data_IF_240448450201
#
_entry.id   IF_240448450201
#
_cell.length_a   1.000
_cell.length_b   1.000
_cell.length_c   1.000
_cell.angle_alpha   90.00
_cell.angle_beta   90.00
_cell.angle_gamma   90.00
#
_symmetry.space_group_name_H-M   'P 1'
#
loop_
_entity.id
_entity.type
_entity.pdbx_description
1 polymer ?
#
# COMPACT_ATOMS: atom_id res chain seq x y z
N UNK A 1 28.91 22.18 -12.35
CA UNK A 1 28.17 20.35 -12.69
C UNK A 1 27.31 20.50 -13.42
N UNK A 2 26.85 20.09 -14.57
CA UNK A 2 25.49 19.95 -14.98
C UNK A 2 24.46 18.95 -13.95
N UNK A 3 23.29 19.67 -13.72
CA UNK A 3 22.78 18.84 -12.28
C UNK A 3 22.14 17.57 -13.24
N UNK A 4 22.29 16.56 -12.50
CA UNK A 4 21.37 15.71 -13.14
C UNK A 4 19.99 15.64 -13.01
N UNK A 5 19.93 14.98 -14.62
CA UNK A 5 18.71 14.80 -14.64
C UNK A 5 17.76 13.59 -14.10
N UNK A 6 16.39 13.88 -13.42
CA UNK A 6 15.77 12.51 -13.14
C UNK A 6 15.91 11.67 -14.45
N UNK A 7 16.03 10.31 -14.08
CA UNK A 7 15.83 9.15 -15.12
C UNK A 7 17.01 8.86 -16.11
N UNK A 8 18.00 9.20 -15.72
CA UNK A 8 18.71 9.29 -16.65
C UNK A 8 19.26 7.41 -17.08
N UNK A 9 18.98 7.19 -18.47
CA UNK A 9 18.58 5.90 -18.67
C UNK A 9 20.25 4.90 -18.24
N UNK A 10 21.16 5.65 -18.25
CA UNK A 10 22.65 4.99 -18.80
C UNK A 10 23.01 4.59 -17.19
N UNK A 11 22.70 4.63 -16.32
CA UNK A 11 23.53 3.84 -14.77
C UNK A 11 22.48 2.08 -15.21
N UNK A 12 23.84 1.60 -15.32
CA UNK A 12 23.30 -0.10 -15.67
C UNK A 12 23.32 -0.63 -13.80
N UNK A 13 22.78 0.37 -12.69
CA UNK A 13 22.54 -0.12 -11.64
C UNK A 13 21.47 0.88 -11.35
N UNK A 14 20.28 1.18 -11.64
CA UNK A 14 19.25 1.95 -11.03
C UNK A 14 19.16 1.58 -9.47
N UNK A 15 19.64 2.06 -8.53
CA UNK A 15 19.45 2.19 -7.01
C UNK A 15 17.91 1.84 -6.93
N UNK A 16 17.60 1.10 -5.93
CA UNK A 16 16.05 0.71 -5.63
C UNK A 16 15.40 1.96 -5.22
N UNK A 17 16.11 2.76 -4.39
CA UNK A 17 15.55 4.00 -3.77
C UNK A 17 14.79 4.85 -4.94
N UNK A 18 15.70 4.90 -6.16
CA UNK A 18 14.99 5.87 -7.65
C UNK A 18 13.76 5.11 -8.08
N UNK A 19 13.66 3.30 -7.78
CA UNK A 19 12.43 2.98 -8.22
C UNK A 19 11.01 3.13 -7.20
N UNK A 20 11.45 3.69 -6.16
CA UNK A 20 10.23 3.65 -4.91
C UNK A 20 8.92 4.11 -5.88
N UNK A 21 9.24 5.19 -6.25
CA UNK A 21 7.75 5.76 -6.92
C UNK A 21 6.93 5.17 -7.81
N UNK A 22 7.95 4.33 -8.74
CA UNK A 22 7.65 3.37 -9.45
C UNK A 22 6.62 1.99 -9.07
N UNK A 23 7.60 1.66 -8.07
CA UNK A 23 6.86 0.51 -7.39
C UNK A 23 5.56 0.80 -6.24
N UNK A 24 5.47 2.12 -5.96
CA UNK A 24 4.71 2.65 -4.72
C UNK A 24 3.03 2.63 -6.05
N UNK A 25 3.54 3.11 -7.35
CA UNK A 25 2.26 3.19 -8.36
C UNK A 25 1.98 2.35 -8.00
N UNK A 26 2.75 1.31 -9.38
CA UNK A 26 1.95 -0.15 -9.29
C UNK A 26 1.29 -0.79 -8.04
N UNK A 27 1.89 -1.12 -6.55
CA UNK A 27 1.09 -1.43 -5.91
C UNK A 27 -0.62 -0.87 -5.71
N UNK A 28 -0.16 0.58 -5.97
CA UNK A 28 -1.51 1.31 -5.42
C UNK A 28 -2.25 1.15 -6.61
N UNK A 29 -2.16 0.84 -8.09
CA UNK A 29 -2.95 0.17 -9.22
C UNK A 29 -3.56 -0.92 -8.75
N UNK A 30 -2.39 -2.02 -8.47
CA UNK A 30 -3.23 -3.19 -7.76
C UNK A 30 -3.90 -3.62 -6.80
N UNK A 31 -3.81 -2.74 -5.88
CA UNK A 31 -4.71 -2.32 -4.57
C UNK A 31 -6.15 -1.60 -5.41
N UNK A 32 -6.19 -0.57 -6.03
CA UNK A 32 -6.94 -0.38 -6.50
C UNK A 32 -8.06 -0.97 -7.95
N UNK A 33 -7.33 -1.99 -8.56
CA UNK A 33 -8.04 -2.64 -9.23
C UNK A 33 -8.79 -4.15 -8.91
N UNK A 34 -8.23 -4.72 -7.70
CA UNK A 34 -8.70 -5.52 -6.95
C UNK A 34 -10.25 -4.97 -6.28
N UNK A 35 -11.56 -5.92 -6.92
CA UNK A 35 -12.50 -5.86 -6.83
C UNK A 35 -13.15 -5.67 -5.53
N UNK A 36 -12.84 -6.63 -4.52
CA UNK A 36 -12.99 -6.54 -2.76
C UNK A 36 -12.63 -5.66 -2.24
N UNK A 37 -11.53 -5.11 -2.58
CA UNK A 37 -10.33 -3.91 -2.13
C UNK A 37 -11.28 -2.88 -2.21
N UNK A 38 -11.58 -2.63 -3.71
CA UNK A 38 -12.14 -1.06 -4.31
C UNK A 38 -13.92 -1.08 -3.77
N UNK A 39 -14.86 -2.26 -3.63
CA UNK A 39 -15.82 -1.98 -2.94
C UNK A 39 -15.84 -1.94 -1.66
N UNK A 40 -14.44 -2.64 -0.26
CA UNK A 40 -14.55 -1.84 0.57
C UNK A 40 -14.01 -0.80 1.28
N UNK A 41 -13.37 0.01 0.20
CA UNK A 41 -12.34 1.37 -0.08
C UNK A 41 -13.57 2.73 0.02
N UNK A 42 -14.67 2.18 -0.71
CA UNK A 42 -15.93 3.20 -2.17
C UNK A 42 -17.02 3.46 -0.90
N UNK A 43 -17.79 1.82 -0.74
CA UNK A 43 -18.77 1.82 -0.32
C UNK A 43 -19.07 1.83 1.28
N UNK A 44 -19.29 2.82 2.32
CA UNK A 44 -19.83 3.10 3.86
C UNK A 44 -20.34 1.93 4.11
N UNK A 45 -21.48 1.18 3.75
CA UNK A 45 -22.52 0.28 3.72
C UNK A 45 -22.24 -0.90 4.24
N UNK A 46 -22.80 -2.27 5.50
CA UNK A 46 -22.98 -2.94 5.89
C UNK A 46 -22.41 -4.16 4.53
N UNK A 47 -23.60 -3.54 3.47
CA UNK A 47 -23.49 -4.74 2.10
C UNK A 47 -22.81 -4.45 1.06
N UNK A 48 -21.48 -3.70 1.38
CA UNK A 48 -20.58 -3.25 0.66
C UNK A 48 -19.73 -4.60 -0.73
N UNK A 49 -19.60 -5.40 -0.05
CA UNK A 49 -19.10 -6.43 -0.57
C UNK A 49 -20.20 -7.15 -1.89
N UNK A 50 -21.43 -6.87 -1.31
CA UNK A 50 -22.62 -7.43 -2.41
C UNK A 50 -23.92 -6.44 -3.70
N UNK A 51 -22.42 -5.51 -2.93
CA UNK A 51 -22.63 -3.76 -4.01
C UNK A 51 -21.97 -4.61 -5.86
N UNK A 52 -22.15 -3.46 -6.81
CA UNK A 52 -21.71 -3.77 -7.96
C UNK A 52 -20.26 -3.26 -8.05
N UNK A 53 -19.78 -4.22 -9.17
CA UNK A 53 -18.33 -3.64 -9.18
C UNK A 53 -17.90 -2.30 -9.41
N UNK A 54 -17.13 -2.38 -8.90
CA UNK A 54 -16.69 -0.39 -9.29
C UNK A 54 -16.51 -0.59 -11.17
N UNK A 55 -16.94 0.60 -11.64
CA UNK A 55 -16.02 0.66 -13.25
C UNK A 55 -14.62 1.14 -12.86
N UNK A 56 -13.59 1.13 -13.90
CA UNK A 56 -12.27 1.42 -14.30
C UNK A 56 -12.24 2.32 -13.46
N UNK A 57 -12.70 3.56 -14.42
CA UNK A 57 -12.68 5.01 -13.64
C UNK A 57 -13.21 5.46 -11.94
N UNK A 58 -13.73 4.53 -11.60
CA UNK A 58 -14.31 5.05 -10.20
C UNK A 58 -13.08 4.21 -9.45
N UNK A 59 -12.34 3.13 -9.91
CA UNK A 59 -11.23 2.26 -9.09
C UNK A 59 -10.35 3.49 -9.12
N UNK A 60 -9.76 4.21 -10.33
CA UNK A 60 -8.65 4.75 -10.48
C UNK A 60 -8.84 5.96 -9.93
N UNK A 61 -9.97 6.55 -9.44
CA UNK A 61 -9.92 7.66 -8.81
C UNK A 61 -9.78 7.50 -7.35
N UNK A 62 -9.76 5.56 -6.59
CA UNK A 62 -9.49 5.75 -5.39
C UNK A 62 -8.04 5.87 -5.06
N UNK A 63 -7.04 5.81 -6.20
CA UNK A 63 -5.39 6.30 -6.11
C UNK A 63 -5.04 6.99 -6.53
N UNK A 64 -5.93 8.04 -7.49
CA UNK A 64 -5.16 9.16 -8.23
C UNK A 64 -5.32 10.21 -7.24
N UNK A 65 -4.35 11.18 -7.71
CA UNK A 65 -3.86 12.19 -6.48
C UNK A 65 -5.76 13.30 -6.95
N UNK A 66 -6.09 13.42 -5.57
CA UNK A 66 -7.27 14.71 -5.51
C UNK A 66 -7.07 15.92 -5.07
N UNK A 67 -7.22 16.96 -5.40
CA UNK A 67 -6.97 17.86 -4.58
C UNK A 67 -8.30 18.09 -3.33
N UNK A 68 -9.49 17.53 -3.48
CA UNK A 68 -10.21 17.70 -2.82
C UNK A 68 -10.47 16.83 -1.60
N UNK A 69 -9.40 15.92 -1.72
CA UNK A 69 -9.28 14.74 -1.18
C UNK A 69 -10.43 13.66 -0.65
N UNK A 70 -11.58 13.85 -1.48
CA UNK A 70 -12.75 13.23 -1.62
C UNK A 70 -13.18 11.59 -1.80
N UNK A 71 -12.26 11.40 -2.74
CA UNK A 71 -12.14 10.44 -3.78
C UNK A 71 -11.21 9.23 -3.12
N UNK A 72 -10.06 10.11 -2.96
CA UNK A 72 -8.78 9.12 -2.66
C UNK A 72 -9.01 8.31 -1.51
N UNK A 73 -8.49 6.66 -1.39
CA UNK A 73 -8.59 6.19 -0.32
C UNK A 73 -6.84 5.51 -0.57
N UNK A 74 -6.20 4.74 -1.57
CA UNK A 74 -4.72 4.70 -1.18
C UNK A 74 -3.67 5.72 -1.31
N UNK A 75 -3.22 6.17 -0.77
CA UNK A 75 -2.10 6.99 -0.45
C UNK A 75 -0.69 6.40 -0.15
N UNK A 76 0.55 7.46 -1.20
CA UNK A 76 1.63 6.64 -1.61
C UNK A 76 2.30 7.05 -0.33
N UNK A 77 1.22 7.23 0.96
CA UNK A 77 2.62 7.88 2.59
C UNK A 77 1.50 7.10 3.55
N UNK A 78 2.19 7.21 4.75
CA UNK A 78 1.22 7.07 5.74
C UNK A 78 0.66 8.30 6.06
N UNK A 79 0.97 9.60 6.00
CA UNK A 79 -0.17 10.67 6.28
C UNK A 79 -1.27 10.89 5.03
N UNK A 80 -2.30 10.65 5.52
CA UNK A 80 -3.39 11.23 4.91
C UNK A 80 -3.83 12.61 4.90
N UNK A 81 -3.93 13.83 4.27
CA UNK A 81 -3.97 14.71 4.55
C UNK A 81 -5.51 14.84 4.35
N UNK A 82 -6.58 15.51 5.90
CA UNK A 82 -7.71 15.88 5.79
C UNK A 82 -8.33 14.69 6.15
N UNK A 83 -8.58 13.64 6.48
CA UNK A 83 -9.08 12.41 6.38
C UNK A 83 -9.99 12.25 7.94
N UNK A 84 -9.54 13.02 8.36
CA UNK A 84 -9.88 13.42 10.13
C UNK A 84 -11.65 13.21 9.91
N UNK A 85 -12.10 14.11 9.11
CA UNK A 85 -14.00 14.92 9.63
C UNK A 85 -14.62 13.42 8.97
N UNK A 86 -14.32 12.73 7.46
CA UNK A 86 -15.31 11.89 7.26
C UNK A 86 -15.24 10.11 7.26
N UNK A 87 -16.52 9.42 7.59
CA UNK A 87 -16.78 8.24 7.66
C UNK A 87 -15.81 7.70 6.20
N UNK A 88 -14.98 7.20 6.22
CA UNK A 88 -13.85 6.29 5.33
C UNK A 88 -13.52 5.37 5.34
N UNK A 89 -12.68 4.61 4.68
CA UNK A 89 -11.70 3.52 4.92
C UNK A 89 -10.31 3.64 4.55
N UNK A 90 -9.00 3.46 4.77
CA UNK A 90 -8.21 4.03 3.56
C UNK A 90 -6.97 3.08 4.05
N UNK A 91 -6.18 3.16 2.76
CA UNK A 91 -4.97 2.30 2.68
C UNK A 91 -3.65 3.37 2.74
N UNK A 92 -2.68 3.52 3.35
CA UNK A 92 -1.41 4.26 3.58
C UNK A 92 -0.16 3.37 2.93
N UNK A 93 0.44 3.62 1.98
CA UNK A 93 1.61 2.80 1.85
C UNK A 93 3.20 3.22 2.31
N UNK A 94 4.01 2.76 2.96
CA UNK A 94 5.06 3.43 3.74
C UNK A 94 6.30 2.21 2.75
N UNK A 95 7.35 2.80 2.37
CA UNK A 95 8.71 2.01 2.48
C UNK A 95 9.92 2.63 3.42
N UNK A 96 10.72 1.39 3.73
CA UNK A 96 11.72 1.32 4.61
C UNK A 96 12.67 0.65 4.12
N UNK A 97 13.98 0.73 4.48
CA UNK A 97 15.24 -0.07 5.47
C UNK A 97 15.71 -0.55 3.86
N UNK A 98 15.83 -0.13 2.61
CA UNK A 98 16.37 -0.97 1.10
C UNK A 98 17.54 -0.50 0.89
N UNK A 99 18.41 -1.08 2.32
CA UNK A 99 19.64 -1.14 2.17
C UNK A 99 20.59 -2.51 1.92
N UNK A 100 21.75 -2.32 1.32
CA UNK A 100 22.69 -3.71 0.81
C UNK A 100 22.91 -4.26 2.21
N UNK A 101 22.40 -5.40 2.47
CA UNK A 101 22.83 -6.58 3.68
C UNK A 101 24.52 -6.23 3.93
N UNK A 102 25.09 -5.87 4.70
CA UNK A 102 26.78 -5.92 4.61
C UNK A 102 27.25 -7.41 5.20
N UNK A 103 26.30 -8.45 5.61
CA UNK A 103 26.57 -9.41 5.69
C UNK A 103 26.43 -10.28 4.71
N UNK A 104 26.31 -10.27 3.63
CA UNK A 104 26.53 -10.67 2.53
C UNK A 104 27.13 -10.20 1.13
N UNK A 105 28.23 -9.16 1.63
CA UNK A 105 28.93 -8.01 0.64
C UNK A 105 29.74 -9.21 0.03
N UNK A 106 30.40 -9.97 0.68
CA UNK A 106 31.35 -11.34 0.24
C UNK A 106 30.74 -12.29 -0.66
N UNK A 107 29.52 -12.15 -0.41
CA UNK A 107 28.64 -13.23 -1.59
C UNK A 107 28.23 -12.50 -3.12
N UNK A 108 27.59 -11.41 -2.75
CA UNK A 108 26.63 -10.82 -3.50
C UNK A 108 26.38 -9.27 -3.22
N UNK A 109 27.31 -8.09 -3.98
CA UNK A 109 27.14 -6.58 -3.86
C UNK A 109 25.24 -6.40 -3.99
N UNK A 110 24.57 -7.33 -4.42
CA UNK A 110 23.40 -7.46 -4.94
C UNK A 110 21.99 -7.57 -3.84
N UNK A 111 22.30 -8.28 -2.82
CA UNK A 111 21.19 -8.50 -2.10
C UNK A 111 20.93 -6.92 -1.50
N UNK A 112 19.69 -6.39 -1.62
CA UNK A 112 19.05 -5.68 -0.92
C UNK A 112 18.21 -6.05 -0.12
N UNK A 113 17.63 -5.89 0.69
CA UNK A 113 16.48 -6.20 1.68
C UNK A 113 15.94 -5.10 1.91
N UNK A 114 14.63 -4.73 2.22
CA UNK A 114 13.66 -3.37 2.78
C UNK A 114 12.49 -4.27 3.51
N UNK A 115 11.74 -3.44 3.40
CA UNK A 115 9.83 -3.57 4.35
C UNK A 115 8.92 -2.51 3.90
N UNK A 116 8.04 -2.98 3.39
CA UNK A 116 6.86 -2.61 2.82
C UNK A 116 6.02 -2.07 3.76
N UNK A 117 5.12 -1.33 4.34
CA UNK A 117 4.07 -1.11 5.27
C UNK A 117 3.09 -0.77 4.61
N UNK A 118 2.04 -1.51 4.60
CA UNK A 118 0.39 -1.03 4.72
C UNK A 118 -0.22 -0.44 5.85
N UNK A 119 -0.76 0.50 6.01
CA UNK A 119 -1.80 1.25 7.14
C UNK A 119 -3.28 0.75 6.50
N UNK A 120 -3.53 -0.47 6.98
CA UNK A 120 -5.37 -0.12 6.58
C UNK A 120 -5.78 0.49 7.70
N UNK A 121 -6.81 1.40 7.56
CA UNK A 121 -7.46 2.58 8.70
C UNK A 121 -8.99 2.17 8.10
N UNK A 122 -9.78 1.94 9.04
CA UNK A 122 -10.93 2.26 8.98
C UNK A 122 -11.79 3.28 10.38
N UNK A 123 -13.13 4.00 9.56
CA UNK A 123 -13.42 4.78 10.44
C UNK A 123 -14.59 3.84 11.42
N UNK A 124 -14.72 3.93 12.90
CA UNK A 124 -15.15 2.88 14.11
C UNK A 124 -17.03 2.58 13.29
N UNK A 125 -17.09 3.83 12.85
CA UNK A 125 -18.98 3.58 12.88
C UNK A 125 -18.89 2.75 11.46
N UNK A 126 -18.15 2.54 10.54
CA UNK A 126 -18.55 1.41 9.42
C UNK A 126 -17.43 0.48 9.67
N UNK A 127 -16.91 -0.27 10.68
CA UNK A 127 -15.99 -1.49 10.85
C UNK A 127 -17.08 -2.74 10.60
N UNK A 128 -18.27 -2.32 10.88
CA UNK A 128 -19.03 -3.77 10.95
C UNK A 128 -19.47 -4.06 9.36
N UNK A 129 -19.31 -5.26 8.70
CA UNK A 129 -20.46 -5.12 7.43
C UNK A 129 -20.86 -6.90 7.40
N UNK A 130 -21.60 -7.11 6.69
CA UNK A 130 -22.37 -8.40 6.43
C UNK A 130 -21.57 -9.59 6.73
N UNK A 131 -20.21 -9.38 6.21
CA UNK A 131 -19.42 -10.40 6.18
C UNK A 131 -18.64 -10.87 7.07
N UNK A 132 -18.20 -9.56 8.35
CA UNK A 132 -17.33 -9.47 9.32
C UNK A 132 -16.74 -8.42 10.03
N UNK A 133 -15.75 -7.77 10.26
CA UNK A 133 -14.73 -6.82 9.93
C UNK A 133 -14.14 -6.27 8.94
N UNK A 134 -14.26 -5.25 8.46
CA UNK A 134 -13.97 -4.52 7.20
C UNK A 134 -12.38 -4.17 7.23
N UNK A 135 -11.80 -4.07 8.37
CA UNK A 135 -10.03 -4.03 8.31
C UNK A 135 -9.65 -5.05 8.33
N UNK A 136 -10.23 -6.45 8.29
CA UNK A 136 -9.53 -7.92 8.61
C UNK A 136 -9.95 -8.26 7.27
N UNK A 137 -10.97 -8.01 6.63
CA UNK A 137 -11.27 -8.27 4.95
C UNK A 137 -10.24 -7.59 4.40
N UNK A 138 -10.05 -6.12 4.60
CA UNK A 138 -8.88 -5.49 3.91
C UNK A 138 -7.37 -5.75 4.00
N UNK A 139 -7.46 -6.39 4.97
CA UNK A 139 -5.96 -7.06 5.60
C UNK A 139 -5.71 -8.08 5.28
N UNK A 140 -6.70 -9.39 5.16
CA UNK A 140 -6.53 -10.48 4.35
C UNK A 140 -6.56 -10.07 2.36
N UNK A 141 -6.75 -9.62 2.17
CA UNK A 141 -6.80 -9.14 0.46
C UNK A 141 -5.70 -8.42 0.31
N UNK A 142 -5.08 -7.42 1.17
CA UNK A 142 -3.84 -6.98 0.67
C UNK A 142 -2.69 -8.03 0.83
N UNK A 143 -2.92 -8.71 1.97
CA UNK A 143 -1.64 -9.96 2.33
C UNK A 143 -1.99 -11.23 0.82
N UNK A 144 -3.02 -11.61 0.72
CA UNK A 144 -3.21 -12.33 -0.69
C UNK A 144 -2.62 -11.59 -2.36
N UNK A 145 -2.66 -10.39 -2.17
CA UNK A 145 -2.30 -9.43 -3.12
C UNK A 145 -0.74 -9.68 -3.30
N UNK A 146 0.35 -9.22 -1.96
CA UNK A 146 1.59 -9.12 -1.92
C UNK A 146 2.50 -10.06 -1.66
N UNK A 147 1.69 -11.35 -0.61
CA UNK A 147 2.55 -12.46 0.04
C UNK A 147 3.17 -13.77 -1.74
N UNK A 148 3.97 -13.51 -1.60
CA UNK A 148 5.05 -14.39 -2.33
C UNK A 148 4.98 -13.97 -3.63
N UNK A 149 4.83 -12.68 -3.89
CA UNK A 149 4.65 -11.89 -5.35
C UNK A 149 6.11 -11.33 -5.55
N UNK A 150 6.28 -11.46 -6.75
CA UNK A 150 7.74 -10.58 -7.69
C UNK A 150 7.35 -9.71 -8.63
N UNK A 151 5.85 -9.24 -8.99
CA UNK A 151 5.33 -8.64 -9.98
C UNK A 151 5.77 -7.07 -9.91
N UNK A 152 5.86 -6.80 -8.68
CA UNK A 152 6.62 -5.32 -8.51
C UNK A 152 7.79 -4.89 -8.83
N UNK A 153 8.58 -5.92 -8.92
CA UNK A 153 10.18 -5.38 -9.57
C UNK A 153 10.88 -4.67 -8.30
N UNK A 154 10.59 -4.76 -7.42
CA UNK A 154 11.36 -4.75 -5.93
C UNK A 154 11.96 -5.74 -5.74
N UNK A 155 11.69 -7.24 -6.12
CA UNK A 155 12.23 -8.56 -5.65
C UNK A 155 10.84 -9.09 -4.98
N UNK A 156 11.16 -10.31 -4.27
CA UNK A 156 10.34 -10.65 -3.73
C UNK A 156 9.91 -10.60 -2.31
N UNK A 157 8.44 -10.04 -2.11
CA UNK A 157 7.94 -9.72 -0.98
C UNK A 157 7.27 -11.28 -0.15
N UNK A 158 7.47 -10.83 1.14
CA UNK A 158 7.23 -11.95 2.26
C UNK A 158 5.96 -11.62 3.21
N UNK A 159 5.53 -12.51 4.36
CA UNK A 159 5.21 -12.19 5.22
C UNK A 159 6.55 -11.37 6.15
N UNK A 160 6.10 -10.76 7.13
CA UNK A 160 6.68 -9.88 7.89
C UNK A 160 5.57 -9.82 9.33
N UNK A 161 5.34 -8.64 9.77
CA UNK A 161 4.73 -8.53 11.17
C UNK A 161 3.36 -7.71 10.76
N UNK A 162 2.68 -7.86 11.88
CA UNK A 162 1.36 -7.27 11.91
C UNK A 162 1.19 -6.41 13.55
N UNK A 163 0.79 -5.21 13.31
CA UNK A 163 0.91 -4.32 14.62
C UNK A 163 -1.08 -4.16 14.05
N UNK A 164 -2.28 -3.91 15.55
CA UNK A 164 -3.31 -3.22 15.33
C UNK A 164 -2.72 -1.72 15.56
N UNK A 165 -3.56 -1.18 15.13
CA UNK A 165 -3.71 0.39 15.71
C UNK A 165 -4.64 1.08 15.99
N UNK A 166 -4.27 1.78 17.23
CA UNK A 166 -5.69 2.44 17.82
C UNK A 166 -5.22 3.86 17.41
N UNK A 167 -5.96 4.54 17.15
CA UNK A 167 -5.80 6.16 16.72
C UNK A 167 -6.19 6.96 18.28
N UNK A 168 -5.57 7.99 18.58
CA UNK A 168 -5.50 8.77 20.19
C UNK A 168 -7.27 9.35 20.15
N UNK A 169 -7.90 9.41 18.92
CA UNK A 169 -9.26 9.87 19.48
C UNK A 169 -10.29 8.90 18.98
N UNK A 170 -10.13 7.32 19.03
CA UNK A 170 -10.55 6.88 18.78
C UNK A 170 -11.98 6.69 17.60
N UNK A 171 -11.49 7.06 16.54
CA UNK A 171 -12.34 7.50 15.77
C UNK A 171 -11.88 6.31 14.53
N UNK A 172 -10.27 6.17 14.34
CA UNK A 172 -9.75 5.16 13.39
C UNK A 172 -9.50 3.98 13.73
N UNK A 173 -9.85 2.31 13.47
CA UNK A 173 -8.76 1.36 14.01
C UNK A 173 -8.46 0.45 12.60
N UNK A 174 -7.80 -0.53 12.86
CA UNK A 174 -7.12 -1.32 12.03
C UNK A 174 -5.83 -1.62 12.00
N UNK A 175 -4.85 -1.92 11.02
CA UNK A 175 -3.83 -2.71 11.11
C UNK A 175 -2.58 -1.76 10.17
N UNK A 176 -1.50 -1.99 10.86
CA UNK A 176 0.06 -2.02 9.68
C UNK A 176 0.36 -3.08 9.66
N UNK A 177 0.50 -3.57 8.98
CA UNK A 177 1.09 -4.70 8.23
C UNK A 177 2.25 -4.21 7.37
N UNK A 178 3.36 -4.81 8.23
CA UNK A 178 4.89 -5.41 7.49
C UNK A 178 5.19 -6.13 6.57
N UNK A 179 5.28 -6.18 5.65
CA UNK A 179 6.15 -7.15 4.70
C UNK A 179 8.21 -6.61 4.28
N UNK A 180 8.53 -7.79 4.37
CA UNK A 180 9.76 -8.46 3.91
C UNK A 180 9.39 -8.10 2.35
N UNK A 181 10.60 -6.97 2.34
CA UNK A 181 11.30 -7.45 0.60
C UNK A 181 12.84 -7.91 0.28
N UNK A 182 12.97 -9.33 -0.42
CA UNK A 182 14.23 -9.56 -0.63
C UNK A 182 14.61 -9.39 -1.73
N UNK A 183 15.11 -8.65 -2.12
CA UNK A 183 15.99 -8.32 -3.92
C UNK A 183 17.65 -8.87 -4.25
N UNK A 184 17.16 -10.49 -4.75
CA UNK A 184 18.68 -10.86 -5.59
C UNK A 184 18.98 -10.34 -6.84
N UNK A 185 19.63 -9.19 -6.83
CA UNK A 185 19.93 -8.54 -8.07
C UNK A 185 21.33 -9.32 -8.94
#
# INVERSE_FOLDING_TARGET
MPAKKLGDPYKPHRSSIMMITEWKQRMMESIAMDDDISKLLYYNTPDALSRSPLTEDQKIQLASFDPDGDRRRIYPTRYTPNVVMDQRSFIGLGISGFVPQESWRQFSEKYVMGYLYFYILVDNSIMEIDEGQRQDLLLQRIYDLFQDSYDYGMGHIQEGNLTELWEQNNKFGGYALMMRVIDFK
#
